data_IF_538054367361
#
_entry.id   IF_538054367361
#
_cell.length_a   1.000
_cell.length_b   1.000
_cell.length_c   1.000
_cell.angle_alpha   90.00
_cell.angle_beta   90.00
_cell.angle_gamma   90.00
#
_symmetry.space_group_name_H-M   'P 1'
#
loop_
_entity.id
_entity.type
_entity.pdbx_description
1 polymer ?
#
# COMPACT_ATOMS: atom_id res chain seq x y z
N UNK A 1 -49.13 24.98 7.44
CA UNK A 1 -50.54 23.66 7.31
C UNK A 1 -50.17 22.46 6.65
N UNK A 2 -49.48 22.08 6.93
CA UNK A 2 -49.74 20.23 7.43
C UNK A 2 -50.50 19.44 5.53
N UNK A 3 -50.14 18.60 5.57
CA UNK A 3 -49.79 16.97 5.73
C UNK A 3 -49.11 16.55 4.96
N UNK A 4 -48.45 15.73 5.94
CA UNK A 4 -47.99 13.88 5.02
C UNK A 4 -49.11 12.82 4.51
N UNK A 5 -49.08 12.52 3.42
CA UNK A 5 -49.56 11.24 3.11
C UNK A 5 -49.08 10.34 2.77
N UNK A 6 -48.96 9.14 2.86
CA UNK A 6 -48.02 7.74 2.74
C UNK A 6 -48.55 6.68 2.13
N UNK A 7 -47.78 5.98 1.09
CA UNK A 7 -48.33 5.04 0.50
C UNK A 7 -47.14 3.89 0.61
N UNK A 8 -47.27 3.19 1.42
CA UNK A 8 -47.62 1.75 1.43
C UNK A 8 -46.74 0.44 0.44
N UNK A 9 -46.97 -0.50 1.92
CA UNK A 9 -45.76 -1.28 1.37
C UNK A 9 -46.44 -2.16 0.25
N UNK A 10 -45.88 -2.76 -0.90
CA UNK A 10 -46.72 -4.02 -1.73
C UNK A 10 -45.23 -5.14 -1.61
N UNK A 11 -45.42 -5.86 -0.51
CA UNK A 11 -44.56 -7.05 -0.60
C UNK A 11 -45.32 -8.10 -1.76
N UNK A 12 -44.56 -8.68 -2.72
CA UNK A 12 -44.95 -9.51 -3.47
C UNK A 12 -43.64 -10.62 -2.89
N UNK A 13 -43.78 -11.61 -1.99
CA UNK A 13 -42.92 -12.73 -2.14
C UNK A 13 -43.13 -13.19 -3.16
N UNK A 14 -42.06 -13.25 -3.57
CA UNK A 14 -41.44 -14.56 -5.07
C UNK A 14 -40.65 -15.36 -3.95
N UNK A 15 -41.37 -16.75 -4.16
CA UNK A 15 -40.66 -17.96 -3.46
C UNK A 15 -39.45 -18.36 -4.40
N UNK A 16 -37.91 -17.63 -4.57
CA UNK A 16 -37.24 -17.94 -5.21
C UNK A 16 -36.57 -19.37 -3.98
N UNK A 17 -36.41 -20.47 -4.54
CA UNK A 17 -35.98 -21.54 -3.91
C UNK A 17 -34.29 -21.80 -4.14
N UNK A 18 -33.68 -20.97 -2.31
CA UNK A 18 -32.37 -20.90 -2.47
C UNK A 18 -31.86 -22.82 -2.89
N UNK A 19 -31.31 -22.68 -4.64
CA UNK A 19 -30.12 -23.66 -4.42
C UNK A 19 -29.00 -22.79 -4.06
N UNK A 20 -28.95 -23.28 -2.94
CA UNK A 20 -27.78 -23.51 -2.17
C UNK A 20 -26.39 -24.04 -2.79
N UNK A 21 -25.93 -22.91 -4.09
CA UNK A 21 -24.91 -23.24 -4.84
C UNK A 21 -23.71 -22.89 -3.67
N UNK A 22 -23.20 -23.92 -2.77
CA UNK A 22 -22.06 -23.38 -1.97
C UNK A 22 -20.44 -23.39 -3.07
N UNK A 23 -20.49 -22.67 -3.96
CA UNK A 23 -19.27 -21.74 -4.30
C UNK A 23 -18.96 -21.45 -2.96
N UNK A 24 -18.23 -22.03 -2.64
CA UNK A 24 -17.23 -21.51 -1.63
C UNK A 24 -15.82 -21.14 -2.95
N UNK A 25 -16.20 -20.17 -3.49
CA UNK A 25 -14.78 -19.63 -4.88
C UNK A 25 -13.75 -19.49 -3.47
N UNK A 26 -12.75 -20.64 -3.64
CA UNK A 26 -11.99 -20.52 -3.14
C UNK A 26 -11.17 -19.44 -3.08
N UNK A 27 -10.53 -18.88 -1.70
CA UNK A 27 -9.89 -17.62 -1.52
C UNK A 27 -8.40 -17.66 -2.48
N UNK A 28 -8.49 -16.84 -3.57
CA UNK A 28 -6.87 -16.71 -4.22
C UNK A 28 -5.52 -17.04 -3.52
N UNK A 29 -5.61 -16.82 -2.23
CA UNK A 29 -4.93 -17.61 -1.59
C UNK A 29 -4.99 -18.71 -1.16
N UNK A 30 -6.08 -19.63 -1.41
CA UNK A 30 -6.01 -20.92 -1.09
C UNK A 30 -5.36 -21.76 -2.36
N UNK A 31 -5.16 -21.19 -3.61
CA UNK A 31 -4.58 -21.49 -4.56
C UNK A 31 -3.05 -21.00 -5.02
N UNK A 32 -2.15 -20.72 -3.58
CA UNK A 32 -1.36 -20.30 -4.01
C UNK A 32 -0.23 -21.59 -3.32
N UNK A 33 0.91 -22.07 -4.33
CA UNK A 33 1.76 -22.88 -3.52
C UNK A 33 2.15 -22.96 -2.08
N UNK A 34 1.81 -24.17 -1.60
CA UNK A 34 2.11 -24.22 -0.03
C UNK A 34 3.20 -24.61 -0.36
N UNK A 35 4.47 -23.63 0.66
CA UNK A 35 5.66 -23.49 0.67
C UNK A 35 6.16 -23.38 1.89
N UNK A 36 7.44 -24.20 2.09
CA UNK A 36 7.53 -24.28 3.76
C UNK A 36 8.92 -22.92 3.99
N UNK A 37 8.73 -22.79 5.54
CA UNK A 37 9.81 -21.75 5.75
C UNK A 37 11.28 -22.10 5.49
N UNK A 38 11.28 -23.11 5.65
CA UNK A 38 12.92 -23.46 4.99
C UNK A 38 13.30 -23.26 3.63
N UNK A 39 12.20 -23.79 2.68
CA UNK A 39 12.07 -23.45 1.46
C UNK A 39 12.50 -22.01 1.07
N UNK A 40 11.37 -21.22 1.35
CA UNK A 40 11.70 -19.53 1.04
C UNK A 40 12.82 -19.01 2.05
N UNK A 41 13.55 -19.44 3.09
CA UNK A 41 14.89 -19.43 3.56
C UNK A 41 15.95 -19.86 2.76
N UNK A 42 15.75 -20.89 1.70
CA UNK A 42 16.78 -21.03 1.18
C UNK A 42 17.21 -20.12 -0.15
N UNK A 43 16.21 -19.87 -0.53
CA UNK A 43 15.97 -18.69 -1.34
C UNK A 43 16.43 -17.18 -1.11
N UNK A 44 15.71 -16.46 0.37
CA UNK A 44 15.87 -15.49 0.82
C UNK A 44 16.94 -14.83 1.62
N UNK A 45 17.11 -16.24 2.15
CA UNK A 45 17.84 -16.02 3.50
C UNK A 45 17.15 -15.50 4.77
N UNK A 46 17.61 -14.37 5.44
CA UNK A 46 16.53 -13.72 6.23
C UNK A 46 16.49 -12.16 5.57
N UNK A 47 16.68 -11.98 3.83
CA UNK A 47 16.69 -10.75 3.39
C UNK A 47 14.39 -10.45 3.79
N UNK A 48 13.97 -11.52 3.50
CA UNK A 48 12.46 -11.03 4.03
C UNK A 48 12.10 -10.52 5.24
N UNK A 49 13.40 -10.81 6.36
CA UNK A 49 12.75 -10.71 7.88
C UNK A 49 14.08 -8.80 8.06
N UNK A 50 13.28 -7.65 6.88
CA UNK A 50 14.18 -6.58 7.05
C UNK A 50 13.30 -5.48 7.59
N UNK A 51 14.58 -4.76 7.53
CA UNK A 51 13.92 -3.66 9.14
C UNK A 51 13.65 -2.78 7.97
N UNK A 52 13.50 -2.55 6.19
CA UNK A 52 12.97 -1.29 5.77
C UNK A 52 11.60 -1.62 5.21
N UNK A 53 10.87 0.15 6.09
CA UNK A 53 9.46 -0.30 5.85
C UNK A 53 9.33 -0.06 4.48
N UNK A 54 9.98 0.19 3.89
CA UNK A 54 9.06 0.51 2.04
C UNK A 54 9.33 -1.04 1.72
N UNK A 55 10.31 -1.94 2.01
CA UNK A 55 10.54 -3.12 1.63
C UNK A 55 8.76 -3.88 2.12
N UNK A 56 9.18 -3.69 3.62
CA UNK A 56 7.99 -4.61 4.37
C UNK A 56 6.38 -4.14 3.58
N UNK A 57 5.86 -2.38 3.62
CA UNK A 57 4.78 -2.08 2.78
C UNK A 57 4.68 -2.77 1.42
N UNK A 58 5.90 -3.15 0.18
CA UNK A 58 5.48 -3.68 -1.02
C UNK A 58 5.37 -5.14 -0.75
N UNK A 59 5.75 -6.09 0.83
CA UNK A 59 5.13 -7.12 0.70
C UNK A 59 4.08 -7.54 1.03
N UNK A 60 3.64 -6.28 1.74
CA UNK A 60 2.09 -6.22 2.47
C UNK A 60 1.04 -6.06 1.31
N UNK A 61 1.47 -5.07 0.40
CA UNK A 61 0.60 -4.59 -0.64
C UNK A 61 0.43 -5.72 -2.01
N UNK A 62 1.40 -6.45 -2.01
CA UNK A 62 1.46 -8.00 -2.60
C UNK A 62 0.46 -8.88 -2.25
N UNK A 63 0.26 -9.06 -0.58
CA UNK A 63 -0.38 -10.18 -0.08
C UNK A 63 -1.43 -9.59 -0.02
N UNK A 64 -2.08 -7.91 0.30
CA UNK A 64 -3.38 -7.67 0.05
C UNK A 64 -3.75 -7.45 -1.32
N UNK A 65 -3.19 -7.29 -2.45
CA UNK A 65 -3.42 -7.20 -3.70
C UNK A 65 -4.16 -9.25 -3.97
N UNK A 66 -3.26 -9.78 -3.65
CA UNK A 66 -3.73 -11.56 -3.81
C UNK A 66 -4.74 -12.18 -2.64
N UNK A 67 -5.34 -10.65 -2.13
CA UNK A 67 -6.62 -10.98 -0.85
C UNK A 67 -7.55 -10.46 -1.63
N UNK A 68 -7.83 -9.65 -2.80
CA UNK A 68 -8.91 -9.04 -3.49
C UNK A 68 -9.89 -9.75 -3.93
N UNK A 69 -11.42 -9.31 -3.77
CA UNK A 69 -12.43 -10.16 -4.39
C UNK A 69 -12.79 -9.67 -5.54
N UNK A 70 -12.46 -8.34 -5.98
CA UNK A 70 -11.83 -7.59 -7.85
C UNK A 70 -10.94 -8.11 -8.18
N UNK A 71 -10.03 -9.21 -8.53
CA UNK A 71 -9.10 -9.58 -8.93
C UNK A 71 -8.36 -9.34 -10.60
N UNK A 72 -7.82 -8.19 -10.86
CA UNK A 72 -7.25 -8.08 -12.27
C UNK A 72 -6.45 -8.45 -12.23
N UNK A 73 -5.08 -9.10 -10.83
CA UNK A 73 -4.38 -9.74 -11.51
C UNK A 73 -4.49 -11.27 -10.81
N UNK A 74 -5.67 -12.03 -10.57
CA UNK A 74 -5.62 -13.22 -10.16
C UNK A 74 -4.92 -14.46 -10.42
N UNK A 75 -5.13 -14.26 -12.07
CA UNK A 75 -4.29 -15.04 -12.50
C UNK A 75 -2.80 -15.38 -12.52
N UNK A 76 -2.44 -13.95 -12.36
CA UNK A 76 -1.01 -14.02 -12.27
C UNK A 76 -0.05 -14.58 -11.10
N UNK A 77 1.09 -15.34 -11.28
CA UNK A 77 1.75 -16.17 -10.06
C UNK A 77 2.54 -15.08 -9.52
N UNK A 78 2.30 -13.94 -9.00
CA UNK A 78 3.10 -13.00 -8.13
C UNK A 78 3.15 -13.02 -6.45
N UNK A 79 4.42 -13.43 -6.27
CA UNK A 79 4.95 -13.44 -4.59
C UNK A 79 5.37 -14.31 -4.42
N UNK A 80 6.32 -14.08 -3.55
CA UNK A 80 7.30 -15.13 -2.54
C UNK A 80 7.17 -17.15 -2.89
N UNK A 81 5.37 -17.66 -2.62
CA UNK A 81 5.26 -18.64 -2.80
C UNK A 81 5.33 -18.86 -4.57
N UNK A 82 5.34 -18.16 -5.27
CA UNK A 82 5.24 -18.56 -6.46
C UNK A 82 6.80 -17.84 -7.04
N UNK A 83 7.59 -17.64 -6.39
CA UNK A 83 9.17 -17.51 -6.83
C UNK A 83 9.64 -18.66 -6.08
N UNK A 84 9.35 -19.47 -4.85
CA UNK A 84 9.88 -20.77 -4.62
C UNK A 84 9.33 -21.91 -5.41
N UNK A 85 8.21 -22.22 -5.96
CA UNK A 85 7.39 -22.83 -6.65
C UNK A 85 8.29 -23.35 -7.66
N UNK A 86 8.10 -21.98 -8.67
CA UNK A 86 8.77 -22.05 -10.04
C UNK A 86 10.44 -21.97 -9.92
N UNK A 87 11.27 -21.64 -8.83
CA UNK A 87 12.22 -21.43 -8.46
C UNK A 87 13.35 -19.78 -8.98
N UNK A 88 14.09 -19.66 -8.35
CA UNK A 88 14.70 -18.20 -9.02
C UNK A 88 15.51 -18.24 -10.30
N UNK A 89 15.60 -19.23 -11.02
CA UNK A 89 16.41 -19.93 -12.45
C UNK A 89 15.24 -19.38 -13.22
N UNK A 90 14.11 -20.21 -12.98
CA UNK A 90 12.46 -19.54 -13.82
C UNK A 90 12.26 -18.32 -13.96
N UNK A 91 12.53 -17.51 -12.80
CA UNK A 91 11.94 -16.05 -13.06
C UNK A 91 13.34 -15.16 -13.87
N UNK A 92 14.28 -15.99 -13.79
CA UNK A 92 15.19 -15.02 -14.50
C UNK A 92 15.58 -15.52 -15.97
N UNK A 93 15.18 -16.60 -16.31
CA UNK A 93 15.08 -17.28 -17.45
C UNK A 93 13.85 -16.46 -18.21
N UNK A 94 12.79 -16.32 -17.94
CA UNK A 94 11.82 -15.92 -18.62
C UNK A 94 12.27 -14.27 -18.68
N UNK A 95 12.55 -13.16 -17.97
CA UNK A 95 12.88 -11.96 -17.61
C UNK A 95 14.01 -12.07 -18.43
N UNK A 96 15.03 -12.92 -18.86
CA UNK A 96 16.29 -12.47 -20.13
C UNK A 96 15.59 -13.15 -21.37
N UNK A 97 14.28 -13.60 -21.55
CA UNK A 97 13.67 -14.24 -23.10
C UNK A 97 13.00 -13.25 -23.02
N UNK A 98 12.92 -11.97 -21.99
CA UNK A 98 12.11 -10.21 -22.54
C UNK A 98 10.81 -10.80 -22.17
N UNK A 99 10.46 -11.46 -21.26
CA UNK A 99 8.98 -12.14 -20.63
C UNK A 99 8.69 -10.49 -19.70
N UNK A 100 7.69 -9.72 -20.19
CA UNK A 100 7.13 -8.63 -20.02
C UNK A 100 5.79 -8.72 -19.00
N UNK A 101 5.32 -9.59 -18.75
CA UNK A 101 4.14 -9.98 -17.85
C UNK A 101 4.51 -9.47 -16.29
N UNK A 102 3.40 -9.22 -16.10
CA UNK A 102 3.51 -8.69 -14.54
C UNK A 102 4.01 -10.03 -13.28
N UNK A 103 3.56 -10.53 -13.58
CA UNK A 103 4.44 -12.30 -12.66
C UNK A 103 6.16 -11.77 -13.05
N UNK A 104 6.32 -11.76 -14.15
CA UNK A 104 7.68 -11.98 -14.67
C UNK A 104 8.40 -11.04 -13.94
N UNK A 105 7.78 -9.17 -14.18
CA UNK A 105 8.23 -8.69 -13.51
C UNK A 105 8.58 -7.95 -12.25
N UNK A 106 7.64 -8.63 -11.22
CA UNK A 106 7.61 -8.41 -10.02
C UNK A 106 8.39 -9.31 -9.44
N UNK A 107 8.19 -10.68 -9.60
CA UNK A 107 8.63 -11.64 -9.54
C UNK A 107 10.43 -11.56 -9.35
N UNK A 108 10.95 -11.11 -10.32
CA UNK A 108 12.39 -10.62 -10.48
C UNK A 108 12.70 -9.87 -9.91
N UNK A 109 11.91 -8.45 -9.59
CA UNK A 109 12.30 -7.10 -8.37
C UNK A 109 12.47 -7.79 -7.33
N UNK A 110 11.22 -8.68 -6.95
CA UNK A 110 11.48 -9.25 -5.50
C UNK A 110 12.84 -10.10 -5.69
N UNK A 111 13.32 -10.93 -6.08
CA UNK A 111 14.02 -11.68 -5.97
C UNK A 111 15.59 -10.61 -5.90
N UNK A 112 15.77 -9.58 -6.66
CA UNK A 112 16.82 -8.27 -6.62
C UNK A 112 16.46 -7.45 -5.81
N UNK A 113 15.10 -7.62 -5.15
CA UNK A 113 15.42 -7.10 -3.64
C UNK A 113 15.45 -7.84 -2.30
N UNK A 114 15.14 -8.99 -2.32
CA UNK A 114 15.44 -9.97 -0.79
C UNK A 114 16.16 -10.85 -1.21
N UNK A 115 16.78 -10.79 -2.07
CA UNK A 115 18.36 -12.17 -2.31
C UNK A 115 19.12 -11.80 -1.86
N UNK A 116 19.92 -13.47 -0.83
CA UNK A 116 20.12 -12.69 0.26
C UNK A 116 22.23 -12.63 0.28
N UNK A 117 22.17 -13.08 -1.18
CA UNK A 117 23.81 -12.64 -2.36
C UNK A 117 23.31 -11.16 -2.75
N UNK A 118 24.99 -9.99 -2.68
CA UNK A 118 24.17 -9.01 -3.06
C UNK A 118 24.51 -8.88 -4.45
N UNK A 119 23.92 -8.17 -5.49
CA UNK A 119 24.00 -8.31 -7.26
C UNK A 119 24.28 -6.76 -7.28
N UNK A 120 24.72 -6.76 -7.84
CA UNK A 120 25.59 -5.56 -8.14
C UNK A 120 24.43 -4.73 -9.44
N UNK A 121 24.06 -3.35 -8.57
CA UNK A 121 22.72 -2.95 -9.23
C UNK A 121 21.67 -3.34 -8.96
N UNK A 122 21.20 -4.12 -8.26
CA UNK A 122 20.04 -4.81 -7.67
C UNK A 122 19.12 -4.06 -7.37
N UNK A 123 18.84 -2.74 -6.79
CA UNK A 123 18.14 -1.83 -6.05
C UNK A 123 17.57 -0.75 -7.83
N UNK A 124 18.53 -0.43 -8.70
CA UNK A 124 18.64 0.24 -9.98
C UNK A 124 17.20 -0.42 -10.72
N UNK A 125 17.81 -1.95 -10.85
CA UNK A 125 17.00 -3.12 -11.34
C UNK A 125 15.75 -3.37 -11.36
N UNK A 126 15.68 -3.63 -10.03
CA UNK A 126 14.68 -3.76 -9.15
C UNK A 126 13.52 -2.58 -9.72
N UNK A 127 13.95 -1.12 -9.48
CA UNK A 127 13.14 -0.05 -9.50
C UNK A 127 12.77 0.13 -11.01
N UNK A 128 13.61 -0.07 -12.06
CA UNK A 128 12.79 -0.38 -13.47
C UNK A 128 11.90 -1.46 -13.99
N UNK A 129 11.77 -2.47 -12.74
CA UNK A 129 11.04 -3.43 -13.52
C UNK A 129 9.68 -3.09 -12.41
N UNK A 130 9.66 -2.71 -11.16
CA UNK A 130 8.59 -2.47 -10.36
C UNK A 130 7.83 -0.78 -11.08
N UNK A 131 8.59 0.00 -12.13
CA UNK A 131 8.75 0.94 -12.55
C UNK A 131 7.17 0.68 -13.52
N UNK A 132 8.08 -0.41 -14.24
CA UNK A 132 7.33 -1.22 -15.62
C UNK A 132 6.04 -1.91 -15.35
N UNK A 133 6.04 -2.69 -14.10
CA UNK A 133 4.48 -3.10 -13.47
C UNK A 133 3.67 -2.27 -13.11
N UNK A 134 4.09 -0.81 -12.56
CA UNK A 134 3.12 -0.17 -12.00
C UNK A 134 2.69 0.42 -13.52
N UNK A 135 3.42 0.74 -14.56
CA UNK A 135 2.92 1.44 -16.28
C UNK A 135 1.85 0.65 -16.61
N UNK A 136 1.96 -0.80 -16.28
CA UNK A 136 0.92 -1.81 -16.39
C UNK A 136 -0.51 -1.48 -15.84
N UNK A 137 -0.48 -0.65 -14.72
CA UNK A 137 -1.44 -1.10 -13.60
C UNK A 137 -1.38 -1.61 -12.18
N UNK A 138 -0.17 -2.20 -12.25
CA UNK A 138 -0.18 -3.38 -11.10
C UNK A 138 -0.03 -2.50 -9.50
N UNK A 139 -0.78 -2.15 -8.57
CA UNK A 139 -0.62 -0.96 -7.76
C UNK A 139 0.17 -1.45 -6.76
N UNK A 140 0.28 -2.90 -6.15
CA UNK A 140 1.28 -2.33 -5.36
C UNK A 140 2.98 -2.14 -5.53
N UNK A 141 3.21 -2.27 -7.25
CA UNK A 141 4.61 -1.55 -7.73
C UNK A 141 4.44 -0.25 -8.00
N UNK A 142 2.74 0.75 -8.28
CA UNK A 142 2.63 1.76 -7.38
C UNK A 142 3.17 2.45 -6.18
N UNK A 143 2.94 1.40 -5.25
CA UNK A 143 3.15 1.63 -3.61
C UNK A 143 4.71 1.59 -3.61
N UNK A 144 5.04 1.17 -4.23
CA UNK A 144 6.80 0.91 -4.09
C UNK A 144 7.40 2.44 -4.80
N UNK A 145 7.13 2.62 -6.10
CA UNK A 145 7.19 3.18 -6.98
C UNK A 145 6.80 5.22 -6.22
N UNK A 146 5.73 5.10 -5.00
CA UNK A 146 5.49 6.23 -4.54
C UNK A 146 6.93 6.42 -3.92
N UNK A 147 7.31 5.50 -3.18
CA UNK A 147 7.92 6.05 -1.72
C UNK A 147 9.62 6.14 -2.35
N UNK A 148 9.98 5.70 -3.87
CA UNK A 148 11.15 5.98 -4.34
C UNK A 148 10.87 7.41 -4.97
N UNK A 149 9.75 7.81 -5.22
CA UNK A 149 10.08 9.68 -5.71
C UNK A 149 9.60 10.04 -4.56
N UNK A 150 9.27 9.54 -3.25
CA UNK A 150 9.01 10.44 -2.41
C UNK A 150 10.87 10.42 -1.47
N UNK A 151 11.72 9.50 -1.60
CA UNK A 151 12.96 9.43 -1.40
C UNK A 151 13.74 10.37 -2.38
N UNK A 152 13.21 10.46 -3.52
CA UNK A 152 14.49 11.29 -4.64
C UNK A 152 13.89 12.70 -3.99
N UNK A 153 12.69 13.13 -3.65
CA UNK A 153 12.24 14.44 -3.16
C UNK A 153 13.34 14.91 -1.84
N UNK A 154 13.39 14.05 -1.09
CA UNK A 154 14.16 14.39 0.17
C UNK A 154 15.44 14.46 -0.29
N UNK A 155 16.05 13.52 -1.20
CA UNK A 155 17.02 13.61 -1.57
C UNK A 155 17.07 15.06 -2.63
N UNK A 156 17.17 15.64 -3.53
CA UNK A 156 16.63 16.74 -3.79
C UNK A 156 16.63 18.09 -3.10
N UNK A 157 15.93 17.85 -1.67
CA UNK A 157 15.74 18.96 -1.10
C UNK A 157 17.21 19.15 -0.01
N UNK A 158 17.96 17.77 0.18
CA UNK A 158 18.52 17.71 1.41
C UNK A 158 20.53 18.33 0.46
N UNK A 159 19.94 18.43 -0.93
CA UNK A 159 21.37 18.93 -1.67
C UNK A 159 21.39 20.14 -2.31
N UNK A 160 21.04 21.52 -1.75
CA UNK A 160 21.09 22.49 -2.27
C UNK A 160 21.85 22.83 -3.02
N UNK A 161 23.34 22.72 -2.67
CA UNK A 161 24.63 22.98 -3.36
C UNK A 161 25.78 21.61 -4.11
N UNK A 162 25.20 21.15 -4.45
CA UNK A 162 25.75 19.91 -5.72
C UNK A 162 26.27 20.67 -6.84
N UNK A 163 27.60 20.76 -7.03
CA UNK A 163 28.37 20.42 -8.00
C UNK A 163 27.98 21.02 -9.47
N UNK A 164 26.81 21.43 -10.12
CA UNK A 164 26.10 21.38 -11.27
C UNK A 164 25.54 22.88 -11.01
N UNK A 165 26.13 24.23 -11.46
CA UNK A 165 25.13 25.72 -11.63
C UNK A 165 23.76 25.10 -12.75
N UNK A 166 22.82 24.46 -12.15
CA UNK A 166 21.18 24.25 -12.55
C UNK A 166 20.70 25.71 -11.96
N UNK A 167 20.34 26.42 -12.82
CA UNK A 167 19.44 27.48 -12.29
C UNK A 167 18.16 26.51 -11.60
N UNK A 168 17.93 27.93 -10.01
CA UNK A 168 16.62 27.43 -9.13
C UNK A 168 15.51 27.29 -9.32
N UNK A 169 14.88 28.12 -11.06
CA UNK A 169 13.55 27.35 -11.76
C UNK A 169 13.96 25.86 -12.26
N UNK A 170 14.53 25.45 -12.44
CA UNK A 170 15.54 23.92 -13.42
C UNK A 170 14.77 22.75 -11.86
N UNK A 171 15.47 23.48 -10.73
CA UNK A 171 15.41 22.45 -9.32
C UNK A 171 14.18 22.47 -8.97
N UNK A 172 13.21 23.74 -8.95
CA UNK A 172 11.59 23.96 -8.50
C UNK A 172 11.00 22.83 -9.78
N UNK A 173 11.71 23.23 -11.27
CA UNK A 173 10.47 22.39 -11.84
C UNK A 173 10.88 20.66 -11.55
N UNK A 174 12.77 20.40 -11.46
CA UNK A 174 12.44 19.19 -11.06
C UNK A 174 12.07 18.36 -9.91
N UNK A 175 11.92 18.98 -8.87
CA UNK A 175 10.77 18.99 -7.80
C UNK A 175 9.67 18.77 -7.95
N UNK A 176 8.75 19.53 -8.48
CA UNK A 176 7.87 20.29 -8.90
C UNK A 176 7.11 18.30 -9.95
N UNK A 177 7.69 18.38 -10.79
CA UNK A 177 7.98 16.97 -11.47
C UNK A 177 7.71 15.42 -10.38
N UNK A 178 9.14 15.66 -9.78
CA UNK A 178 9.27 14.44 -9.08
C UNK A 178 7.54 14.27 -7.72
N UNK A 179 7.49 15.39 -7.43
CA UNK A 179 6.38 15.20 -6.65
C UNK A 179 4.81 15.03 -7.33
N UNK A 180 4.59 15.45 -8.65
CA UNK A 180 4.11 14.92 -9.36
C UNK A 180 3.83 13.10 -9.24
N UNK A 181 4.95 12.84 -9.93
CA UNK A 181 5.20 11.43 -9.45
C UNK A 181 4.70 10.37 -8.95
N UNK A 182 4.98 10.99 -7.49
CA UNK A 182 4.98 10.81 -6.06
C UNK A 182 3.49 10.43 -5.86
N UNK A 183 2.58 11.76 -6.23
CA UNK A 183 1.63 11.82 -6.05
C UNK A 183 0.26 11.21 -6.73
N UNK A 184 1.34 10.70 -8.17
CA UNK A 184 0.65 10.27 -9.09
C UNK A 184 0.61 8.28 -8.75
N UNK A 185 0.90 7.88 -8.36
CA UNK A 185 1.89 6.52 -7.72
C UNK A 185 0.99 6.71 -6.36
N UNK A 186 1.02 7.63 -5.24
CA UNK A 186 0.26 7.31 -4.00
C UNK A 186 -1.53 7.59 -4.30
N UNK A 187 -1.84 7.70 -5.74
CA UNK A 187 -2.97 7.67 -5.74
C UNK A 187 -3.48 6.63 -6.30
N UNK A 188 -2.71 5.74 -7.39
CA UNK A 188 -3.39 4.29 -7.84
C UNK A 188 -3.56 3.41 -6.16
N UNK A 189 -2.36 3.82 -5.27
CA UNK A 189 -2.52 2.94 -4.57
C UNK A 189 -3.31 3.30 -3.38
N UNK A 190 -3.64 4.46 -3.22
CA UNK A 190 -4.91 4.75 -2.07
C UNK A 190 -6.07 4.38 -3.31
N UNK A 191 -6.68 4.43 -4.32
CA UNK A 191 -7.58 4.13 -4.77
C UNK A 191 -7.56 2.69 -5.10
N UNK A 192 -6.99 1.62 -4.83
CA UNK A 192 -7.01 0.53 -4.49
C UNK A 192 -7.34 0.14 -2.75
N UNK A 193 -7.61 1.10 -2.13
CA UNK A 193 -7.79 0.97 -0.83
C UNK A 193 -6.85 0.51 -0.13
N UNK A 194 -5.35 1.16 -0.41
CA UNK A 194 -4.19 0.59 0.47
C UNK A 194 -3.96 1.79 1.55
N UNK A 195 -4.23 1.49 2.80
CA UNK A 195 -4.01 2.69 3.72
C UNK A 195 -2.83 3.24 4.00
N UNK A 196 -1.88 2.56 3.80
CA UNK A 196 -0.09 2.87 3.87
C UNK A 196 -0.29 4.23 2.93
N UNK A 197 -0.84 3.97 1.56
CA UNK A 197 -1.03 5.43 0.63
C UNK A 197 -2.02 6.31 1.14
N UNK A 198 -2.68 6.53 2.16
CA UNK A 198 -3.86 6.96 1.93
C UNK A 198 -3.06 8.13 2.91
N UNK A 199 -2.68 7.01 4.53
CA UNK A 199 -1.88 8.19 5.28
C UNK A 199 -0.92 9.01 4.51
N UNK A 200 0.18 8.48 3.74
CA UNK A 200 0.94 9.37 2.80
C UNK A 200 0.57 11.16 2.01
N UNK A 201 -0.44 9.99 1.75
CA UNK A 201 -1.06 11.40 1.28
C UNK A 201 -2.08 12.30 1.97
N UNK A 202 -2.43 12.03 3.19
CA UNK A 202 -3.05 12.64 4.22
C UNK A 202 -2.13 13.84 4.68
N UNK A 203 -1.22 13.23 5.22
CA UNK A 203 0.04 13.63 5.49
C UNK A 203 0.84 15.39 4.91
N UNK A 204 0.93 14.65 3.54
CA UNK A 204 1.28 15.86 3.00
C UNK A 204 0.03 16.38 2.45
N UNK A 205 -1.00 16.30 2.64
CA UNK A 205 -2.14 17.38 2.15
C UNK A 205 -2.20 18.29 3.56
N UNK A 206 -1.86 17.90 4.59
CA UNK A 206 -2.36 18.43 5.78
C UNK A 206 -1.38 19.33 6.73
N UNK A 207 0.00 19.35 6.08
CA UNK A 207 1.35 20.36 6.17
C UNK A 207 1.04 21.76 5.20
N UNK A 208 -0.37 21.92 4.97
CA UNK A 208 -1.05 23.07 3.53
C UNK A 208 -1.64 23.00 4.93
N UNK A 209 -1.97 24.84 4.94
CA UNK A 209 -2.95 25.43 5.31
C UNK A 209 -4.31 25.34 4.55
N UNK A 210 -3.73 25.64 3.14
CA UNK A 210 -5.43 25.67 2.10
C UNK A 210 -5.82 24.00 1.92
N UNK A 211 -5.15 23.16 2.08
CA UNK A 211 -5.48 21.59 2.03
C UNK A 211 -5.57 20.77 3.06
N UNK A 212 -5.33 21.50 4.57
CA UNK A 212 -5.81 21.00 5.57
C UNK A 212 -7.34 20.36 5.94
N UNK A 213 -8.40 20.55 5.10
CA UNK A 213 -9.45 20.27 5.30
C UNK A 213 -9.57 18.53 4.35
N UNK A 214 -8.90 18.81 3.45
CA UNK A 214 -8.32 17.36 2.42
C UNK A 214 -7.68 16.05 2.96
N UNK A 215 -6.68 17.06 3.75
CA UNK A 215 -5.59 16.01 4.28
C UNK A 215 -6.20 15.58 5.08
N UNK A 216 -6.70 16.08 6.61
CA UNK A 216 -7.46 15.49 7.09
C UNK A 216 -8.56 14.58 7.05
N UNK A 217 -9.66 14.60 6.02
CA UNK A 217 -10.43 14.08 5.22
C UNK A 217 -9.69 12.68 5.02
N UNK A 218 -8.31 12.64 4.48
CA UNK A 218 -7.97 11.60 3.96
C UNK A 218 -7.38 10.76 5.27
N UNK A 219 -6.84 11.29 6.06
CA UNK A 219 -6.17 10.32 7.45
C UNK A 219 -7.36 9.86 7.88
N UNK A 220 -8.54 10.62 8.23
CA UNK A 220 -9.85 9.90 8.77
C UNK A 220 -10.35 8.51 8.01
N UNK A 221 -10.04 9.00 6.27
CA UNK A 221 -10.14 7.62 5.97
C UNK A 221 -9.08 6.78 5.92
N UNK A 222 -8.13 6.98 5.96
CA UNK A 222 -6.67 5.80 6.18
C UNK A 222 -7.16 4.93 7.20
N UNK A 223 -7.46 5.64 8.62
CA UNK A 223 -8.19 5.21 9.63
C UNK A 223 -9.30 4.34 9.09
N UNK A 224 -10.31 4.52 8.60
CA UNK A 224 -11.07 3.34 8.49
C UNK A 224 -11.03 2.65 7.81
N UNK A 225 -9.95 2.91 7.03
CA UNK A 225 -9.61 1.67 6.12
C UNK A 225 -8.95 0.54 6.89
N UNK A 226 -7.87 0.93 7.32
CA UNK A 226 -6.74 0.15 8.34
C UNK A 226 -7.76 -0.43 9.42
N UNK A 227 -9.38 0.03 10.33
CA UNK A 227 -9.96 -0.75 11.43
C UNK A 227 -10.76 -1.27 10.82
N UNK A 228 -10.96 -1.41 9.49
CA UNK A 228 -12.18 -2.26 8.49
C UNK A 228 -11.80 -3.34 8.08
N UNK A 229 -10.36 -3.65 8.00
CA UNK A 229 -9.45 -4.72 7.36
C UNK A 229 -8.75 -5.03 8.17
N UNK A 230 -8.87 -6.96 8.41
CA UNK A 230 -8.12 -7.87 9.43
C UNK A 230 -7.01 -7.78 8.80
N UNK A 231 -6.43 -7.63 7.96
CA UNK A 231 -5.60 -7.48 7.35
C UNK A 231 -4.29 -6.70 7.58
N UNK A 232 -4.97 -5.75 8.32
CA UNK A 232 -3.94 -4.92 9.23
C UNK A 232 -3.98 -5.20 10.44
N UNK A 233 -4.44 -6.03 11.11
CA UNK A 233 -4.54 -6.40 12.58
C UNK A 233 -2.91 -6.60 12.86
N UNK A 234 -2.71 -5.47 14.14
CA UNK A 234 -0.97 -5.84 14.42
C UNK A 234 -0.59 -4.77 13.30
N UNK A 235 -1.16 -3.97 12.55
CA UNK A 235 0.44 -3.41 11.36
C UNK A 235 -0.68 -1.88 11.65
N UNK A 236 -0.99 -1.91 13.19
CA UNK A 236 -1.30 -0.26 13.74
C UNK A 236 -0.10 0.57 13.51
N UNK A 237 0.36 1.01 12.97
CA UNK A 237 2.34 1.43 12.97
C UNK A 237 1.97 3.39 13.17
N UNK A 238 3.16 3.70 13.00
CA UNK A 238 3.45 5.26 13.92
C UNK A 238 2.58 5.86 12.73
N UNK A 239 2.46 5.35 11.51
CA UNK A 239 1.61 6.04 10.66
C UNK A 239 -0.12 6.22 11.17
N UNK A 240 -0.31 5.48 11.48
CA UNK A 240 -1.58 5.15 12.38
C UNK A 240 -1.90 6.22 13.77
N UNK A 241 -0.62 6.05 14.31
CA UNK A 241 -0.15 7.29 15.71
C UNK A 241 -0.54 8.67 15.29
N UNK A 242 -0.01 8.83 14.30
CA UNK A 242 0.08 10.09 13.78
C UNK A 242 -0.53 10.57 13.37
N UNK A 243 -1.10 9.82 12.39
CA UNK A 243 -2.73 10.66 11.62
C UNK A 243 -3.97 10.73 13.02
N UNK A 244 -3.52 9.82 13.61
CA UNK A 244 -4.59 10.18 14.75
C UNK A 244 -4.43 11.26 15.59
N UNK A 245 -3.35 11.24 16.24
CA UNK A 245 -2.67 12.78 16.68
C UNK A 245 -3.10 13.88 15.88
N UNK A 246 -2.66 14.05 14.40
CA UNK A 246 -2.88 15.08 13.37
C UNK A 246 -3.94 15.48 13.79
N UNK A 247 -4.90 14.76 13.53
CA UNK A 247 -6.70 14.76 13.26
C UNK A 247 -6.67 15.54 14.83
N UNK A 248 -6.28 15.22 15.95
CA UNK A 248 -7.12 15.49 17.14
C UNK A 248 -6.70 17.14 17.68
N UNK A 249 -5.17 17.31 16.96
CA UNK A 249 -4.77 18.71 17.05
C UNK A 249 -5.37 19.76 15.83
N UNK A 250 -5.23 19.20 14.72
CA UNK A 250 -5.81 20.54 14.01
C UNK A 250 -7.13 19.95 13.40
N UNK A 251 -7.90 19.16 14.47
CA UNK A 251 -9.46 18.84 13.74
C UNK A 251 -10.17 20.37 13.67
N UNK A 252 -9.90 21.24 14.98
CA UNK A 252 -10.41 22.33 14.99
C UNK A 252 -10.24 23.14 14.26
N UNK A 253 -9.23 23.74 13.11
CA UNK A 253 -9.25 24.33 12.32
C UNK A 253 -10.46 23.95 11.63
N UNK A 254 -10.62 23.38 10.97
CA UNK A 254 -11.36 22.72 9.63
C UNK A 254 -13.03 22.40 10.39
N UNK A 255 -12.97 23.09 11.53
CA UNK A 255 -14.59 22.38 12.26
C UNK A 255 -15.13 21.39 12.55
N UNK A 256 -13.73 20.81 13.54
CA UNK A 256 -14.25 19.55 13.80
C UNK A 256 -14.32 19.38 15.84
N UNK A 257 -15.59 19.22 16.11
CA UNK A 257 -15.76 19.10 17.22
C UNK A 257 -14.80 18.72 18.17
N UNK A 258 -14.85 19.11 19.50
CA UNK A 258 -13.82 18.29 20.69
C UNK A 258 -14.33 16.85 21.03
N UNK A 259 -15.54 16.45 20.68
CA UNK A 259 -16.43 15.60 21.23
C UNK A 259 -15.46 14.42 19.87
N UNK A 260 -15.75 14.64 18.37
CA UNK A 260 -15.25 14.50 16.95
C UNK A 260 -13.58 14.03 17.78
N UNK A 261 -12.79 14.89 18.35
CA UNK A 261 -11.14 15.13 18.38
C UNK A 261 -10.97 13.92 19.57
N UNK A 262 -11.98 14.38 20.24
CA UNK A 262 -11.90 12.72 21.17
C UNK A 262 -11.53 11.19 21.07
N UNK A 263 -12.57 10.86 19.90
CA UNK A 263 -12.91 10.01 19.65
C UNK A 263 -11.91 9.62 19.22
N UNK A 264 -10.93 10.29 17.99
CA UNK A 264 -9.61 9.80 17.86
C UNK A 264 -8.81 9.27 19.06
N UNK A 265 -8.39 9.87 20.14
CA UNK A 265 -7.47 10.02 21.06
C UNK A 265 -7.90 8.92 21.41
N UNK A 266 -9.20 8.52 21.54
CA UNK A 266 -9.41 6.65 22.03
C UNK A 266 -9.19 5.78 21.51
N UNK A 267 -8.61 6.01 20.61
CA UNK A 267 -8.34 4.93 19.72
C UNK A 267 -6.93 4.47 20.41
N UNK A 268 -6.31 5.63 20.64
CA UNK A 268 -4.70 5.39 20.55
C UNK A 268 -4.67 4.66 22.36
N UNK A 269 -5.62 4.90 22.95
CA UNK A 269 -6.21 4.23 23.96
C UNK A 269 -5.97 3.25 23.92
N UNK A 270 -7.01 2.36 22.58
CA UNK A 270 -7.13 1.59 22.38
C UNK A 270 -5.91 0.04 21.98
N UNK A 271 -5.33 1.11 21.04
CA UNK A 271 -4.31 0.01 20.26
C UNK A 271 -3.04 0.50 20.62
N UNK A 272 -2.79 1.59 21.66
CA UNK A 272 -1.43 1.19 22.50
C UNK A 272 -1.52 0.11 23.17
N UNK A 273 -2.30 -0.61 23.75
CA UNK A 273 -2.65 -1.42 24.54
C UNK A 273 -2.29 -2.65 24.12
N UNK A 274 -2.32 -2.31 22.91
CA UNK A 274 -1.98 -4.22 21.87
C UNK A 274 -0.25 -4.45 21.56
N UNK A 275 0.76 -3.23 21.30
CA UNK A 275 1.80 -2.95 21.50
C UNK A 275 2.54 -3.67 22.57
N UNK A 276 2.09 -3.68 23.79
CA UNK A 276 2.09 -4.46 25.11
C UNK A 276 2.41 -5.67 25.31
N UNK A 277 1.38 -6.41 24.38
CA UNK A 277 1.26 -7.69 24.31
C UNK A 277 1.83 -8.63 23.43
N UNK A 278 2.31 -7.84 22.12
CA UNK A 278 3.20 -8.72 21.22
C UNK A 278 4.70 -7.12 20.86
N UNK A 279 5.38 -7.29 21.35
CA UNK A 279 6.68 -6.61 20.76
C UNK A 279 7.37 -7.58 20.09
N UNK A 280 7.57 -6.80 18.78
CA UNK A 280 8.22 -7.57 17.55
C UNK A 280 8.68 -9.16 18.16
N UNK A 281 8.05 -9.81 16.79
CA UNK A 281 8.16 -11.05 16.62
C UNK A 281 8.84 -10.80 15.50
#
# INVERSE_FOLDING_TARGET
MTVRKYIAIGILAASISAASCDLYASSPADTAPNVSIEEVKAIFGDGLNTDNPVLQRLLLAIGMERTRHDMTFQEQKIGVPYIVDATPEYWATKFAEGDKRIDTLVNSALLLLFADSPIPNADLAAVQLLNEAASKGYWPASSYMAEFYVARLIEQAADPQGSIPMSVDYLANLGKATAEQAMGHLNVCASAGFAPCQYRIGFWLSDSAADLNNGLTVLREAIRTTLADARYEGYVDSSFHEAVTRIYEKGAEIGLSETARNQYLDLLTKYSSVERIYPSL
#
